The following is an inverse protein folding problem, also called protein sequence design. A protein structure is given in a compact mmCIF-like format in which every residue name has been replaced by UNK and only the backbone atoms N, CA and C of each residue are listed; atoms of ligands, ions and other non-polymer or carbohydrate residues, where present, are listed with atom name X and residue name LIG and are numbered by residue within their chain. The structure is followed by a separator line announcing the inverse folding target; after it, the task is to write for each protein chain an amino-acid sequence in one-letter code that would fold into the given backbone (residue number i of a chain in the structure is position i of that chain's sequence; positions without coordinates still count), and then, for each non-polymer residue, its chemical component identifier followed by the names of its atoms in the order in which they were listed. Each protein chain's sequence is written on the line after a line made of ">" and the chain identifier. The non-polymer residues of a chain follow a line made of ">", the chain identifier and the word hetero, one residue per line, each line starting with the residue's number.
data_IF_996958848143
#
_entry.id   IF_996958848143
#
_cell.length_a   1.000
_cell.length_b   1.000
_cell.length_c   1.000
_cell.angle_alpha   90.00
_cell.angle_beta   90.00
_cell.angle_gamma   90.00
#
_symmetry.space_group_name_H-M   'P 1'
#
loop_
_entity.id
_entity.type
_entity.pdbx_description
1 polymer ?
#
# COMPACT_ATOMS: atom_id res chain seq x y z
N UNK A 1 25.83 -40.49 -19.31
CA UNK A 1 26.79 -39.68 -18.44
C UNK A 1 26.98 -38.44 -19.26
N UNK A 2 27.08 -38.37 -20.51
CA UNK A 2 27.37 -36.92 -21.05
C UNK A 2 26.61 -36.02 -20.55
N UNK A 3 24.88 -35.93 -20.86
CA UNK A 3 23.99 -34.98 -20.26
C UNK A 3 23.81 -34.31 -18.78
N UNK A 4 24.50 -35.14 -17.91
CA UNK A 4 24.55 -34.69 -16.89
C UNK A 4 25.62 -34.04 -16.65
N UNK A 5 26.48 -34.35 -16.89
CA UNK A 5 27.74 -33.44 -17.22
C UNK A 5 27.56 -32.12 -18.44
N UNK A 6 26.70 -32.52 -19.15
CA UNK A 6 26.94 -30.94 -19.96
C UNK A 6 25.58 -29.91 -18.86
N UNK A 7 24.52 -30.09 -18.35
CA UNK A 7 24.13 -29.59 -17.34
C UNK A 7 24.85 -29.42 -15.99
N UNK A 8 25.84 -30.00 -15.88
CA UNK A 8 26.65 -29.71 -14.36
C UNK A 8 27.69 -28.28 -14.74
N UNK A 9 28.22 -28.52 -16.53
CA UNK A 9 28.87 -27.47 -16.94
C UNK A 9 28.27 -25.93 -16.97
N UNK A 10 26.69 -26.39 -17.42
CA UNK A 10 25.70 -25.09 -17.33
C UNK A 10 25.37 -24.44 -16.12
N UNK A 11 25.36 -25.04 -15.65
CA UNK A 11 24.94 -24.54 -13.41
C UNK A 11 26.59 -24.08 -13.50
N UNK A 12 27.35 -24.51 -13.39
CA UNK A 12 28.60 -23.51 -12.88
C UNK A 12 28.94 -22.58 -13.93
N UNK A 13 28.78 -22.66 -14.92
CA UNK A 13 28.57 -21.37 -15.91
C UNK A 13 27.88 -20.33 -16.00
N UNK A 14 26.47 -20.21 -15.68
CA UNK A 14 25.28 -19.65 -14.71
C UNK A 14 26.01 -19.08 -13.46
N UNK A 15 26.33 -19.76 -12.55
CA UNK A 15 26.55 -19.58 -11.16
C UNK A 15 28.02 -18.59 -11.52
N UNK A 16 29.28 -18.40 -12.05
CA UNK A 16 29.89 -17.68 -12.51
C UNK A 16 29.34 -16.86 -13.08
N UNK A 17 28.46 -16.49 -13.48
CA UNK A 17 27.94 -15.03 -14.29
C UNK A 17 27.11 -14.59 -13.33
N UNK A 18 26.67 -15.38 -12.25
CA UNK A 18 25.58 -14.49 -11.47
C UNK A 18 26.93 -13.88 -10.59
N UNK A 19 28.20 -14.47 -10.20
CA UNK A 19 29.15 -14.12 -9.55
C UNK A 19 29.77 -12.74 -10.21
N UNK A 20 29.72 -12.79 -11.22
CA UNK A 20 30.74 -11.77 -12.69
C UNK A 20 29.43 -10.54 -12.15
N UNK A 21 27.76 -10.40 -11.89
CA UNK A 21 27.35 -9.59 -12.19
C UNK A 21 26.87 -8.91 -10.93
N UNK A 22 27.42 -10.12 -9.89
CA UNK A 22 27.26 -9.43 -8.59
C UNK A 22 28.22 -8.34 -7.84
N UNK A 23 29.58 -8.98 -8.74
CA UNK A 23 30.87 -8.00 -8.39
C UNK A 23 30.40 -6.76 -9.68
N UNK A 24 29.88 -6.75 -10.47
CA UNK A 24 29.79 -5.67 -11.37
C UNK A 24 28.35 -4.62 -10.80
N UNK A 25 27.62 -5.44 -10.02
CA UNK A 25 26.54 -4.47 -9.52
C UNK A 25 27.34 -3.51 -8.05
N UNK A 26 28.26 -4.27 -7.53
CA UNK A 26 28.73 -3.52 -6.70
C UNK A 26 29.65 -2.46 -6.71
N UNK A 27 30.53 -2.56 -7.97
CA UNK A 27 31.30 -1.90 -8.98
C UNK A 27 30.74 -0.45 -9.23
N UNK A 28 29.70 -0.64 -10.07
CA UNK A 28 28.58 0.49 -10.09
C UNK A 28 28.40 1.08 -8.71
N UNK A 29 27.93 0.66 -8.00
CA UNK A 29 27.55 1.30 -6.66
C UNK A 29 28.36 2.19 -6.20
N UNK A 30 29.58 1.65 -6.09
CA UNK A 30 30.98 2.20 -5.48
C UNK A 30 30.76 3.70 -6.56
N UNK A 31 30.37 3.39 -7.55
CA UNK A 31 30.74 4.63 -8.52
C UNK A 31 29.95 5.75 -8.16
N UNK A 32 28.32 4.33 -8.22
CA UNK A 32 27.50 5.66 -7.89
C UNK A 32 27.38 7.00 -6.44
N UNK A 33 28.31 6.17 -5.86
CA UNK A 33 28.97 6.34 -4.40
C UNK A 33 29.38 7.82 -4.60
N UNK A 34 30.72 7.47 -5.01
CA UNK A 34 31.82 8.22 -5.16
C UNK A 34 31.33 9.79 -6.35
N UNK A 35 30.23 9.26 -7.90
CA UNK A 35 30.17 10.64 -8.04
C UNK A 35 28.88 11.43 -7.63
N UNK A 36 28.27 10.91 -6.18
CA UNK A 36 27.37 11.82 -5.51
C UNK A 36 28.44 12.70 -4.37
N UNK A 37 29.02 11.78 -3.74
CA UNK A 37 30.44 12.60 -2.84
C UNK A 37 30.79 13.86 -3.53
N UNK A 38 30.95 13.33 -5.11
CA UNK A 38 31.92 14.74 -5.50
C UNK A 38 30.58 15.23 -5.98
N UNK A 39 29.54 15.36 -5.89
CA UNK A 39 28.68 16.47 -6.78
C UNK A 39 27.41 17.20 -5.19
N UNK A 40 28.76 16.40 -3.93
CA UNK A 40 27.49 17.09 -2.83
C UNK A 40 27.69 18.21 -2.87
N UNK A 41 26.33 18.97 -2.30
CA UNK A 41 26.12 20.19 -2.07
C UNK A 41 26.47 20.90 -1.03
N UNK A 42 26.84 22.54 -0.73
CA UNK A 42 27.77 23.08 0.35
C UNK A 42 26.39 23.19 1.79
N UNK A 43 25.32 22.85 1.81
CA UNK A 43 24.75 22.43 2.52
C UNK A 43 24.69 21.26 3.39
N UNK A 44 25.27 21.93 4.92
CA UNK A 44 25.55 20.60 6.04
C UNK A 44 24.75 20.07 6.74
N UNK A 45 22.99 20.43 6.31
CA UNK A 45 22.20 19.57 7.02
C UNK A 45 21.68 17.78 5.82
N UNK A 46 21.92 18.53 4.29
CA UNK A 46 22.47 17.35 3.58
C UNK A 46 22.94 16.31 3.76
N UNK A 47 24.20 16.84 4.22
CA UNK A 47 25.60 16.18 4.71
C UNK A 47 25.17 14.80 5.64
N UNK A 48 24.70 15.79 6.90
CA UNK A 48 24.45 14.95 8.26
C UNK A 48 23.23 13.69 7.79
N UNK A 49 22.14 14.10 6.86
CA UNK A 49 21.44 13.31 6.54
C UNK A 49 21.86 12.52 5.66
N UNK A 50 23.26 12.44 4.69
CA UNK A 50 23.61 11.11 3.56
C UNK A 50 24.86 10.24 4.85
N UNK A 51 25.19 10.78 5.78
CA UNK A 51 25.79 10.00 6.37
C UNK A 51 25.11 9.49 7.62
N UNK A 52 24.19 9.24 7.64
CA UNK A 52 22.53 8.65 7.78
C UNK A 52 22.23 7.66 7.26
N UNK A 53 22.00 7.74 5.80
CA UNK A 53 21.93 6.61 4.98
C UNK A 53 23.62 5.58 4.93
N UNK A 54 24.31 6.26 5.05
CA UNK A 54 25.96 5.50 5.32
C UNK A 54 25.52 4.73 6.78
N UNK A 55 24.93 4.60 7.83
CA UNK A 55 24.78 4.05 8.74
C UNK A 55 23.77 2.99 8.80
N UNK A 56 22.92 3.61 8.22
CA UNK A 56 22.02 2.60 8.37
C UNK A 56 21.15 1.93 6.65
N UNK A 57 21.84 1.89 6.14
CA UNK A 57 21.70 1.24 4.64
C UNK A 57 20.41 0.31 4.43
N UNK A 58 19.15 -0.30 5.17
CA UNK A 58 18.23 -0.71 4.90
C UNK A 58 17.59 0.97 4.27
N UNK A 59 17.56 1.79 5.05
CA UNK A 59 16.56 2.81 4.52
C UNK A 59 16.79 3.27 3.31
N UNK A 60 17.96 2.86 2.38
CA UNK A 60 18.07 2.91 1.05
C UNK A 60 17.25 2.13 0.13
N UNK A 61 16.45 0.48 0.53
CA UNK A 61 16.01 -0.33 0.22
C UNK A 61 13.79 0.22 0.67
N UNK A 62 13.69 1.07 1.60
CA UNK A 62 12.81 2.11 1.56
C UNK A 62 12.35 2.70 0.55
N UNK A 63 13.13 3.82 0.26
CA UNK A 63 13.23 5.26 -0.53
C UNK A 63 12.81 4.70 -1.89
N UNK A 64 13.37 4.11 -2.39
CA UNK A 64 13.25 2.98 -3.72
C UNK A 64 12.19 2.19 -4.22
N UNK A 65 11.71 1.14 -3.00
CA UNK A 65 10.28 0.81 -3.33
C UNK A 65 9.27 0.85 -2.59
N UNK A 66 8.44 1.80 -4.10
CA UNK A 66 6.73 2.14 -3.87
C UNK A 66 6.08 0.60 -3.74
N UNK A 67 5.83 0.28 -2.88
CA UNK A 67 5.10 -1.13 -2.24
C UNK A 67 5.66 -2.60 -2.49
N UNK A 68 6.83 -3.19 -1.67
CA UNK A 68 6.84 -4.43 -1.75
C UNK A 68 5.73 -5.88 -2.10
N UNK A 69 4.78 -4.74 -1.90
CA UNK A 69 3.68 -6.10 -1.94
C UNK A 69 2.85 -6.54 -3.75
N UNK A 70 3.38 -5.88 -4.32
CA UNK A 70 3.19 -6.10 -6.00
C UNK A 70 4.42 -6.52 -5.95
N UNK A 71 5.91 -7.17 -6.11
CA UNK A 71 7.14 -7.69 -6.18
C UNK A 71 7.27 -9.37 -5.81
N UNK A 72 6.54 -9.72 -4.47
CA UNK A 72 6.55 -10.55 -3.23
C UNK A 72 5.66 -11.33 -3.46
N UNK A 73 5.02 -11.90 -4.81
CA UNK A 73 3.67 -12.89 -5.48
C UNK A 73 4.46 -13.73 -6.17
N UNK A 74 5.67 -15.16 -5.46
CA UNK A 74 5.47 -15.57 -5.66
C UNK A 74 4.73 -16.99 -6.05
N UNK A 75 4.97 -17.31 -7.90
CA UNK A 75 4.06 -17.57 -8.55
C UNK A 75 3.90 -19.55 -8.15
N UNK A 76 3.89 -19.61 -6.81
CA UNK A 76 3.98 -21.22 -6.12
C UNK A 76 2.71 -21.38 -5.20
N UNK A 77 1.64 -20.77 -4.92
CA UNK A 77 0.67 -20.73 -3.97
C UNK A 77 -0.76 -20.85 -4.44
N UNK A 78 -1.23 -20.81 -5.89
CA UNK A 78 -2.22 -20.72 -6.58
C UNK A 78 -2.80 -22.14 -6.88
N UNK A 79 -2.05 -23.32 -6.52
CA UNK A 79 -2.42 -24.37 -7.26
C UNK A 79 -3.24 -25.40 -6.21
N UNK A 80 -3.39 -25.37 -4.79
CA UNK A 80 -3.42 -26.03 -4.04
C UNK A 80 -5.26 -25.81 -3.17
N UNK A 81 -6.21 -24.74 -4.26
CA UNK A 81 -7.23 -24.64 -3.34
C UNK A 81 -8.42 -24.67 -4.59
N UNK A 82 -8.74 -25.58 -5.14
CA UNK A 82 -9.88 -25.59 -5.74
C UNK A 82 -9.93 -26.72 -6.17
N UNK A 83 -10.30 -27.90 -5.14
CA UNK A 83 -10.83 -29.43 -5.68
C UNK A 83 -12.15 -29.67 -4.65
N UNK A 84 -13.02 -29.64 -4.74
CA UNK A 84 -14.06 -30.41 -3.99
C UNK A 84 -15.33 -30.10 -3.50
N UNK A 85 -16.52 -29.71 -4.57
CA UNK A 85 -17.84 -30.52 -4.08
C UNK A 85 -18.96 -29.80 -5.42
N UNK A 86 -18.89 -30.66 -5.97
CA UNK A 86 -20.61 -31.14 -6.15
C UNK A 86 -21.67 -30.72 -6.67
N UNK A 87 -21.92 -31.09 -7.52
CA UNK A 87 -23.21 -31.21 -8.38
C UNK A 87 -24.53 -30.66 -8.40
N UNK A 88 -25.56 -31.11 -9.47
CA UNK A 88 -25.56 -30.71 -10.76
C UNK A 88 -26.68 -30.30 -11.51
N UNK A 89 -26.84 -30.63 -13.26
CA UNK A 89 -28.18 -29.99 -13.59
C UNK A 89 -28.78 -28.88 -14.10
N UNK A 90 -29.36 -28.80 -15.31
CA UNK A 90 -29.08 -29.52 -16.69
C UNK A 90 -29.39 -28.33 -17.81
N UNK A 91 -29.19 -28.33 -19.35
CA UNK A 91 -29.70 -28.71 -20.48
C UNK A 91 -30.29 -27.22 -20.84
N UNK A 92 -29.78 -27.57 -22.57
CA UNK A 92 -30.46 -27.22 -23.42
C UNK A 92 -30.14 -25.73 -24.59
N UNK A 93 -30.13 -25.73 -25.95
CA UNK A 93 -30.58 -25.62 -27.28
C UNK A 93 -29.07 -25.17 -27.92
N UNK A 94 -28.96 -25.20 -29.08
CA UNK A 94 -29.17 -25.39 -30.30
C UNK A 94 -28.93 -24.83 -31.38
N UNK A 95 -28.10 -24.64 -32.70
CA UNK A 95 -27.38 -24.90 -33.77
C UNK A 95 -28.44 -24.39 -34.85
N UNK A 96 -27.89 -24.20 -36.19
CA UNK A 96 -26.73 -23.61 -36.91
C UNK A 96 -27.42 -23.24 -38.47
N UNK A 97 -25.83 -22.62 -38.93
CA UNK A 97 -25.86 -22.48 -40.57
C UNK A 97 -26.04 -21.19 -41.46
N UNK A 98 -24.79 -20.87 -41.85
CA UNK A 98 -24.93 -21.60 -43.47
C UNK A 98 -23.33 -20.74 -43.91
N UNK A 99 -22.65 -21.59 -45.17
CA UNK A 99 -21.49 -21.19 -45.40
C UNK A 99 -21.40 -20.19 -46.46
N UNK A 100 -20.57 -19.76 -47.44
CA UNK A 100 -19.15 -20.17 -48.20
C UNK A 100 -18.71 -19.14 -48.51
N UNK A 101 -17.84 -19.41 -49.77
CA UNK A 101 -16.30 -19.42 -49.50
C UNK A 101 -15.14 -18.62 -50.00
N UNK A 102 -14.17 -18.71 -49.20
CA UNK A 102 -12.90 -18.06 -49.90
C UNK A 102 -11.58 -19.00 -49.62
N UNK A 103 -10.51 -19.84 -50.67
CA UNK A 103 -9.31 -21.03 -50.12
C UNK A 103 -8.00 -19.89 -50.02
N UNK A 104 -6.82 -20.66 -50.19
CA UNK A 104 -6.10 -20.11 -48.42
C UNK A 104 -4.85 -19.35 -49.26
N UNK A 105 -4.18 -18.70 -48.02
CA UNK A 105 -2.74 -18.24 -48.11
C UNK A 105 -2.35 -18.29 -47.10
N UNK A 106 -1.24 -19.73 -47.18
CA UNK A 106 -0.25 -20.19 -46.20
C UNK A 106 -0.37 -20.15 -45.17
N UNK A 107 -0.74 -21.52 -44.16
CA UNK A 107 -0.08 -21.54 -42.53
C UNK A 107 1.05 -21.20 -42.81
N UNK A 108 1.51 -20.46 -42.25
CA UNK A 108 3.30 -21.11 -41.40
C UNK A 108 2.70 -21.93 -40.47
N UNK A 109 3.33 -23.25 -40.19
CA UNK A 109 3.27 -23.90 -39.04
C UNK A 109 3.30 -23.59 -37.66
N UNK A 110 2.35 -22.91 -37.11
CA UNK A 110 2.52 -22.87 -35.18
C UNK A 110 3.11 -24.38 -34.75
N UNK A 111 4.16 -24.76 -34.83
CA UNK A 111 4.00 -25.84 -33.93
C UNK A 111 3.00 -26.01 -32.35
N UNK A 112 3.19 -27.01 -31.99
CA UNK A 112 2.24 -27.34 -30.83
C UNK A 112 2.83 -26.97 -29.77
N UNK A 113 2.32 -25.31 -29.52
CA UNK A 113 2.90 -24.93 -27.88
C UNK A 113 1.41 -25.34 -26.93
N UNK A 114 1.30 -26.21 -27.09
CA UNK A 114 0.35 -26.74 -25.98
C UNK A 114 0.42 -26.39 -24.57
N UNK A 115 1.71 -25.50 -24.14
CA UNK A 115 1.85 -25.25 -23.11
C UNK A 115 2.26 -23.30 -22.53
N UNK A 116 1.48 -22.78 -23.62
CA UNK A 116 1.20 -21.31 -23.24
C UNK A 116 -0.01 -21.34 -22.04
N UNK A 117 0.55 -20.23 -21.22
CA UNK A 117 -0.69 -19.30 -20.26
C UNK A 117 -2.11 -18.76 -21.06
N UNK A 118 -2.87 -19.21 -20.72
CA UNK A 118 -3.98 -18.84 -21.24
C UNK A 118 -3.94 -17.33 -22.20
N UNK A 119 -3.75 -16.42 -20.84
CA UNK A 119 -3.41 -15.13 -21.54
C UNK A 119 -3.05 -14.70 -23.31
N UNK A 120 -1.62 -15.72 -22.81
CA UNK A 120 -0.77 -15.55 -24.21
C UNK A 120 -1.38 -16.05 -25.66
N UNK A 121 -2.45 -17.31 -25.31
CA UNK A 121 -2.80 -18.44 -26.51
C UNK A 121 -3.83 -17.50 -26.31
N UNK A 122 -5.00 -16.58 -25.99
CA UNK A 122 -5.99 -16.25 -25.83
C UNK A 122 -5.31 -14.66 -27.33
N UNK A 123 -4.30 -14.29 -26.84
CA UNK A 123 -3.88 -13.27 -27.59
C UNK A 123 -3.86 -14.11 -28.96
N UNK A 124 -2.49 -15.01 -29.16
CA UNK A 124 -2.34 -15.59 -30.61
C UNK A 124 -3.29 -16.15 -31.39
N UNK A 125 -4.34 -16.34 -31.04
CA UNK A 125 -5.30 -17.31 -31.62
C UNK A 125 -6.43 -16.40 -32.00
N UNK A 126 -6.91 -15.56 -31.35
CA UNK A 126 -8.05 -14.24 -32.05
C UNK A 126 -7.76 -13.60 -33.32
N UNK A 127 -8.70 -13.83 -33.93
CA UNK A 127 -8.51 -13.25 -35.28
C UNK A 127 -8.89 -11.41 -35.18
N UNK A 128 -8.34 -11.03 -35.60
CA UNK A 128 -7.89 -9.34 -35.73
C UNK A 128 -9.40 -8.99 -35.93
N UNK A 129 -10.19 -8.62 -35.19
CA UNK A 129 -11.38 -7.37 -35.65
C UNK A 129 -10.95 -6.25 -35.74
N UNK A 130 -11.08 -5.74 -37.14
CA UNK A 130 -10.66 -4.45 -37.55
C UNK A 130 -11.83 -4.08 -37.49
N UNK A 131 -12.37 -2.67 -36.87
CA UNK A 131 -13.43 -2.19 -36.62
C UNK A 131 -13.61 -1.08 -38.06
N UNK A 132 -14.05 -1.45 -38.87
CA UNK A 132 -14.44 -0.36 -40.79
C UNK A 132 -15.36 0.39 -39.67
N UNK A 133 -15.35 0.84 -39.14
CA UNK A 133 -16.71 2.12 -38.33
C UNK A 133 -16.39 3.51 -38.33
N UNK A 134 -14.75 3.88 -39.38
CA UNK A 134 -14.17 5.19 -39.29
C UNK A 134 -13.92 5.13 -40.86
N UNK A 135 -13.94 6.38 -41.21
CA UNK A 135 -13.65 6.60 -42.66
C UNK A 135 -12.15 6.35 -43.08
N UNK A 136 -12.00 5.66 -44.29
CA UNK A 136 -10.16 5.65 -44.49
C UNK A 136 -9.32 6.79 -43.93
N UNK A 137 -9.96 7.83 -44.53
CA UNK A 137 -9.36 9.00 -44.29
C UNK A 137 -8.97 9.96 -42.91
N UNK A 138 -9.60 8.81 -41.96
CA UNK A 138 -9.25 9.26 -40.56
C UNK A 138 -8.57 7.84 -40.21
N UNK A 139 -8.42 6.78 -40.82
CA UNK A 139 -7.43 5.96 -40.02
C UNK A 139 -5.98 6.12 -39.77
N UNK A 140 -5.71 6.79 -41.06
CA UNK A 140 -4.03 7.24 -40.79
C UNK A 140 -3.80 8.28 -39.63
N UNK A 141 -4.67 9.08 -39.15
CA UNK A 141 -4.86 9.86 -37.81
C UNK A 141 -4.55 8.95 -36.79
N UNK A 142 -5.34 7.98 -36.62
CA UNK A 142 -5.82 6.87 -35.32
C UNK A 142 -4.55 5.71 -35.20
N UNK A 143 -3.30 5.73 -35.40
CA UNK A 143 -2.42 4.98 -34.50
C UNK A 143 -2.79 3.92 -33.96
N UNK A 144 -3.57 2.48 -34.76
CA UNK A 144 -4.17 1.23 -34.37
C UNK A 144 -3.16 0.59 -33.66
N UNK A 145 -1.71 0.89 -34.09
CA UNK A 145 -0.66 0.07 -33.71
C UNK A 145 -0.57 0.25 -31.96
N UNK A 146 -1.23 1.14 -31.01
CA UNK A 146 -1.40 1.19 -29.56
C UNK A 146 -1.70 -0.27 -28.85
N UNK A 147 -3.15 -0.44 -29.79
CA UNK A 147 -3.86 -1.40 -29.62
C UNK A 147 -2.98 -3.05 -30.09
N UNK A 148 -1.97 -3.18 -30.61
CA UNK A 148 -1.90 -4.40 -31.35
C UNK A 148 -0.61 -5.07 -30.22
N UNK A 149 -0.16 -4.53 -29.02
CA UNK A 149 0.88 -5.08 -28.29
C UNK A 149 1.35 -4.03 -27.08
N UNK A 150 1.15 -4.70 -25.94
CA UNK A 150 2.11 -4.29 -24.80
C UNK A 150 3.48 -3.80 -24.34
N UNK A 151 4.22 -4.67 -25.35
CA UNK A 151 5.32 -4.88 -25.59
C UNK A 151 5.77 -3.70 -26.66
N UNK A 152 5.06 -3.06 -27.70
CA UNK A 152 5.69 -1.80 -28.46
C UNK A 152 4.50 -0.78 -27.75
N UNK A 153 3.98 -0.47 -26.57
CA UNK A 153 3.61 0.72 -25.65
C UNK A 153 4.65 1.16 -24.85
N UNK A 154 5.50 0.51 -24.66
CA UNK A 154 6.91 0.37 -23.40
C UNK A 154 8.02 0.87 -24.60
N UNK A 155 7.93 0.73 -25.48
CA UNK A 155 8.66 1.46 -26.63
C UNK A 155 7.97 2.33 -27.56
N UNK A 156 7.53 3.02 -27.41
CA UNK A 156 6.54 4.59 -27.81
C UNK A 156 6.64 5.30 -26.70
N UNK A 157 6.73 4.85 -25.94
CA UNK A 157 7.34 5.76 -24.18
C UNK A 157 8.68 5.96 -24.07
N UNK A 158 9.70 5.13 -24.53
CA UNK A 158 10.89 5.35 -24.41
C UNK A 158 11.34 6.63 -26.10
N UNK A 159 10.29 6.75 -26.27
CA UNK A 159 10.74 7.91 -27.78
C UNK A 159 10.07 9.32 -27.97
N UNK A 160 10.20 9.59 -26.66
CA UNK A 160 10.30 11.34 -26.34
C UNK A 160 11.79 11.77 -25.61
N UNK A 161 12.65 12.36 -25.91
CA UNK A 161 14.01 12.62 -25.44
C UNK A 161 13.41 13.12 -23.72
N UNK A 162 12.83 12.87 -22.90
CA UNK A 162 13.02 13.23 -21.65
C UNK A 162 14.78 13.66 -21.30
N UNK A 163 15.18 14.65 -21.24
CA UNK A 163 16.46 15.03 -21.42
C UNK A 163 16.96 13.74 -20.13
N UNK A 164 18.29 13.39 -20.21
CA UNK A 164 18.21 12.37 -18.67
C UNK A 164 18.71 12.79 -17.89
N UNK A 165 18.78 13.88 -18.24
CA UNK A 165 19.04 15.33 -17.09
C UNK A 165 17.77 15.04 -16.22
N UNK A 166 16.78 15.81 -16.85
CA UNK A 166 15.17 15.79 -16.16
C UNK A 166 14.64 14.43 -16.16
N UNK A 167 15.08 13.34 -16.31
CA UNK A 167 14.38 12.34 -15.65
C UNK A 167 15.25 11.96 -13.98
N UNK A 168 16.42 12.44 -13.96
CA UNK A 168 17.45 12.74 -12.79
C UNK A 168 16.95 13.21 -11.95
N UNK A 169 16.24 14.69 -12.56
CA UNK A 169 15.68 15.18 -11.80
C UNK A 169 14.36 15.34 -11.06
N UNK A 170 13.20 14.82 -11.83
CA UNK A 170 12.36 14.15 -11.47
C UNK A 170 12.25 12.82 -10.56
N UNK A 171 13.44 11.91 -10.81
CA UNK A 171 13.82 10.88 -9.99
C UNK A 171 14.22 11.80 -8.15
N UNK A 172 15.08 12.66 -8.49
CA UNK A 172 15.69 13.64 -7.18
C UNK A 172 14.15 14.23 -6.40
N UNK A 173 13.32 14.32 -7.35
CA UNK A 173 12.00 15.08 -6.54
C UNK A 173 10.75 14.05 -6.28
N UNK A 174 11.01 13.03 -6.56
CA UNK A 174 9.90 12.16 -6.26
C UNK A 174 10.60 11.48 -4.74
N UNK A 175 12.05 11.05 -4.89
CA UNK A 175 12.85 10.37 -3.25
C UNK A 175 12.78 11.67 -2.28
N UNK A 176 12.79 13.06 -2.89
CA UNK A 176 12.17 14.29 -1.44
C UNK A 176 10.83 14.34 -1.84
N UNK A 177 9.88 14.28 -2.14
CA UNK A 177 8.72 14.18 -2.11
C UNK A 177 8.37 12.39 -0.84
N UNK A 178 8.72 11.35 -0.97
CA UNK A 178 9.11 10.42 -0.33
C UNK A 178 9.52 10.69 0.81
N UNK A 179 10.67 11.24 1.18
CA UNK A 179 11.17 11.50 2.18
C UNK A 179 10.04 12.41 3.22
N UNK A 180 9.18 13.49 2.75
CA UNK A 180 8.35 14.74 3.41
C UNK A 180 7.34 13.37 3.79
N UNK A 181 7.22 12.41 2.72
CA UNK A 181 5.93 11.62 3.37
C UNK A 181 5.74 10.75 4.72
N UNK A 182 7.55 10.74 4.69
CA UNK A 182 7.89 9.70 5.91
C UNK A 182 7.09 10.75 7.55
N UNK A 183 7.16 11.83 7.34
CA UNK A 183 6.34 12.35 8.56
C UNK A 183 5.68 12.09 8.99
N UNK A 184 4.52 11.62 7.74
CA UNK A 184 3.60 11.23 8.02
C UNK A 184 2.15 12.10 8.07
N UNK A 185 2.24 13.17 8.08
CA UNK A 185 1.69 14.64 7.84
C UNK A 185 1.81 15.20 6.30
N UNK A 186 1.11 15.09 5.32
CA UNK A 186 1.53 15.74 3.94
C UNK A 186 0.56 16.57 3.72
N UNK A 187 0.44 18.13 3.09
CA UNK A 187 -0.01 18.79 1.97
C UNK A 187 0.13 18.06 0.45
N UNK A 188 -0.90 17.99 -0.09
CA UNK A 188 -0.33 17.82 -1.48
C UNK A 188 -1.85 18.96 -1.94
N UNK A 189 -0.78 19.29 -3.54
CA UNK A 189 -2.29 20.35 -4.33
C UNK A 189 -3.47 19.60 -5.05
N UNK A 190 -4.75 19.99 -5.24
CA UNK A 190 -5.79 19.19 -5.36
C UNK A 190 -7.33 20.23 -6.71
N UNK A 191 -7.04 19.74 -7.70
CA UNK A 191 -7.90 20.65 -8.10
C UNK A 191 -9.49 20.35 -8.40
N UNK A 192 -10.31 20.93 -8.52
CA UNK A 192 -11.68 20.29 -8.42
C UNK A 192 -12.22 20.79 -10.09
N UNK A 193 -12.47 19.40 -10.81
CA UNK A 193 -12.23 19.41 -12.54
C UNK A 193 -13.75 20.35 -12.65
N UNK A 194 -14.55 20.20 -11.78
CA UNK A 194 -16.07 21.36 -12.14
C UNK A 194 -15.56 22.44 -11.68
N UNK A 195 -14.23 23.09 -11.34
CA UNK A 195 -14.34 24.47 -10.85
C UNK A 195 -13.07 24.98 -11.88
N UNK A 196 -12.78 24.35 -12.68
CA UNK A 196 -11.60 24.90 -13.77
C UNK A 196 -12.55 25.85 -14.67
N UNK A 197 -11.98 27.15 -14.85
CA UNK A 197 -13.04 27.97 -16.00
C UNK A 197 -11.98 28.24 -17.05
N UNK A 198 -12.36 28.34 -17.90
CA UNK A 198 -11.62 29.14 -19.31
C UNK A 198 -11.81 31.05 -19.06
N UNK A 199 -10.56 31.57 -18.87
CA UNK A 199 -10.79 33.05 -18.44
C UNK A 199 -10.89 33.50 -20.20
N UNK A 200 -12.35 34.65 -20.18
CA UNK A 200 -12.64 34.78 -21.42
C UNK A 200 -11.60 35.51 -22.50
N UNK A 201 -10.80 36.33 -21.85
CA UNK A 201 -9.84 36.68 -22.23
C UNK A 201 -8.35 36.40 -22.65
N UNK A 202 -8.11 34.74 -22.47
CA UNK A 202 -6.75 34.10 -22.82
C UNK A 202 -7.25 33.00 -22.61
N UNK A 203 -6.40 31.98 -23.45
CA UNK A 203 -6.62 30.56 -23.15
C UNK A 203 -6.35 30.04 -22.03
N UNK A 204 -6.73 30.63 -21.11
CA UNK A 204 -5.57 30.45 -19.46
C UNK A 204 -6.95 29.61 -18.58
N UNK A 205 -6.00 28.55 -18.21
CA UNK A 205 -7.83 27.88 -17.24
C UNK A 205 -7.23 28.23 -15.71
N UNK A 206 -8.15 29.13 -15.19
CA UNK A 206 -7.66 29.43 -13.91
C UNK A 206 -9.03 28.44 -13.37
N UNK A 207 -8.51 28.36 -11.70
CA UNK A 207 -9.43 27.69 -10.50
C UNK A 207 -10.38 28.91 -9.81
N UNK A 208 -11.28 28.35 -9.68
CA UNK A 208 -12.16 28.90 -9.46
C UNK A 208 -12.20 29.22 -7.84
N UNK A 209 -12.06 27.73 -7.57
CA UNK A 209 -11.75 27.28 -5.96
C UNK A 209 -11.10 26.60 -5.78
N UNK A 210 -10.13 27.13 -4.34
CA UNK A 210 -8.96 26.34 -4.45
C UNK A 210 -9.15 24.67 -3.21
N UNK A 211 -8.40 23.97 -4.03
CA UNK A 211 -8.29 22.72 -2.75
C UNK A 211 -7.11 22.42 -2.24
N UNK A 212 -7.52 21.77 -1.02
CA UNK A 212 -6.09 21.29 -0.65
C UNK A 212 -6.35 19.84 0.27
N UNK A 213 -5.46 18.93 -0.18
CA UNK A 213 -5.53 17.53 0.26
C UNK A 213 -4.34 17.66 0.96
N UNK A 214 -4.88 17.02 2.01
CA UNK A 214 -4.20 16.49 3.31
C UNK A 214 -4.01 14.76 3.22
N UNK A 215 -2.57 14.01 3.26
CA UNK A 215 -2.56 13.03 3.28
C UNK A 215 -2.20 12.48 4.97
N UNK A 216 -2.63 11.71 5.44
CA UNK A 216 -2.48 11.30 6.80
C UNK A 216 -1.91 9.61 6.54
N UNK A 217 -0.62 9.16 6.82
CA UNK A 217 -0.45 8.31 6.93
C UNK A 217 0.61 7.31 8.04
N UNK A 218 0.46 6.51 8.93
CA UNK A 218 0.51 6.23 9.78
C UNK A 218 1.92 4.93 9.54
N UNK A 219 3.00 5.06 10.28
CA UNK A 219 3.61 4.01 10.12
C UNK A 219 2.87 2.74 11.01
N UNK A 220 3.81 1.68 10.79
CA UNK A 220 3.37 0.22 11.51
C UNK A 220 4.60 -0.38 11.72
N UNK A 221 4.80 0.06 12.62
CA UNK A 221 6.65 -0.27 13.17
C UNK A 221 6.55 -1.81 13.49
N UNK A 222 5.72 -2.92 13.87
CA UNK A 222 5.64 -4.42 13.98
C UNK A 222 5.68 -4.94 12.71
N UNK A 223 4.81 -4.12 11.46
CA UNK A 223 5.37 -4.59 10.03
C UNK A 223 6.49 -3.93 9.71
N UNK A 224 7.04 -3.21 9.93
CA UNK A 224 7.78 -2.08 9.51
C UNK A 224 7.46 -1.59 8.11
N UNK A 225 6.48 -1.12 7.76
CA UNK A 225 5.57 -1.05 6.95
C UNK A 225 4.42 0.55 6.78
N UNK A 226 4.33 1.52 5.88
CA UNK A 226 3.06 2.43 6.13
C UNK A 226 2.11 1.98 6.01
N UNK A 227 1.31 2.09 6.53
CA UNK A 227 -0.48 1.81 6.54
C UNK A 227 -1.06 2.43 5.52
N UNK A 228 -2.41 2.15 5.20
CA UNK A 228 -3.04 2.88 3.96
C UNK A 228 -3.52 3.78 4.29
N UNK A 229 -2.67 5.30 3.33
CA UNK A 229 -2.84 6.57 3.93
C UNK A 229 -4.50 6.61 3.67
N UNK A 230 -4.77 7.85 5.11
CA UNK A 230 -6.13 8.43 4.60
C UNK A 230 -6.12 9.66 4.09
N UNK A 231 -7.06 10.52 3.31
CA UNK A 231 -7.43 11.36 2.95
C UNK A 231 -8.34 12.06 3.29
N UNK A 232 -7.85 13.50 3.61
CA UNK A 232 -8.86 15.26 3.92
C UNK A 232 -8.54 15.90 2.90
N UNK A 233 -9.93 16.09 2.38
CA UNK A 233 -9.90 17.11 1.39
C UNK A 233 -10.49 18.29 2.02
N UNK A 234 -9.73 19.11 1.91
CA UNK A 234 -10.40 20.63 2.18
C UNK A 234 -10.49 21.68 1.08
N UNK A 235 -12.00 22.43 0.66
CA UNK A 235 -11.90 23.06 -0.29
C UNK A 235 -12.80 24.39 0.46
N UNK A 236 -11.99 25.77 -0.43
CA UNK A 236 -12.11 26.74 0.36
C UNK A 236 -13.59 27.75 -0.47
N UNK A 237 -14.25 28.21 0.49
CA UNK A 237 -15.21 29.22 0.73
C UNK A 237 -15.30 30.26 -0.52
N UNK A 238 -16.33 30.27 -0.88
CA UNK A 238 -16.06 31.21 -2.06
C UNK A 238 -16.31 32.79 -1.77
N UNK A 239 -17.17 32.82 -0.20
CA UNK A 239 -17.69 33.83 0.21
C UNK A 239 -16.97 34.40 1.59
N UNK A 240 -15.98 33.51 2.51
CA UNK A 240 -15.39 33.90 3.21
C UNK A 240 -14.14 33.46 3.88
N UNK A 241 -13.46 33.19 2.54
CA UNK A 241 -11.84 32.83 2.33
C UNK A 241 -11.27 31.71 3.48
N UNK A 242 -12.12 31.02 3.66
CA UNK A 242 -12.19 29.92 5.26
C UNK A 242 -12.30 28.35 4.30
N UNK A 243 -11.44 27.56 4.61
CA UNK A 243 -11.16 26.19 4.28
C UNK A 243 -13.01 25.87 4.91
N UNK A 244 -13.50 24.79 4.10
CA UNK A 244 -14.41 23.52 4.77
C UNK A 244 -14.08 22.26 4.55
N UNK A 245 -14.46 21.13 5.29
CA UNK A 245 -14.13 19.78 5.02
C UNK A 245 -15.25 19.43 3.78
N UNK A 246 -14.26 18.96 2.66
CA UNK A 246 -15.25 18.56 2.16
C UNK A 246 -15.68 17.22 1.86
N UNK A 247 -14.51 16.45 1.75
CA UNK A 247 -14.23 14.96 1.68
C UNK A 247 -13.52 14.83 2.98
N UNK A 248 -13.70 13.06 3.18
CA UNK A 248 -12.35 12.42 4.25
C UNK A 248 -12.24 11.32 3.80
N UNK A 249 -11.55 10.20 3.91
CA UNK A 249 -12.06 8.91 4.49
C UNK A 249 -11.64 8.06 5.23
N UNK A 250 -11.30 8.77 6.48
CA UNK A 250 -11.17 8.48 7.55
C UNK A 250 -12.37 7.54 8.43
N UNK A 251 -12.00 6.29 9.15
CA UNK A 251 -12.82 6.36 9.28
C UNK A 251 -13.97 6.65 10.31
N UNK A 252 -15.58 6.38 10.61
CA UNK A 252 -16.75 7.18 11.19
C UNK A 252 -16.69 7.09 12.53
N UNK A 253 -15.53 5.85 13.18
CA UNK A 253 -15.36 5.86 15.05
C UNK A 253 -14.08 7.50 15.22
N UNK A 254 -13.80 7.80 14.54
CA UNK A 254 -12.92 9.21 14.61
C UNK A 254 -14.15 10.44 14.09
N UNK A 255 -14.48 11.27 15.01
CA UNK A 255 -15.45 12.38 14.93
C UNK A 255 -14.59 13.67 14.29
N UNK A 256 -14.42 13.54 12.58
CA UNK A 256 -13.62 14.71 12.22
C UNK A 256 -13.99 15.80 12.28
N UNK A 257 -15.33 15.96 11.92
CA UNK A 257 -15.97 17.09 11.40
C UNK A 257 -16.17 17.82 12.99
N UNK A 258 -16.47 17.36 13.75
CA UNK A 258 -16.04 17.42 15.91
C UNK A 258 -14.97 18.45 15.43
N UNK A 259 -13.85 17.47 15.34
CA UNK A 259 -12.39 17.99 15.38
C UNK A 259 -11.97 19.28 14.49
N UNK A 260 -12.95 19.42 13.25
CA UNK A 260 -12.80 20.33 12.65
C UNK A 260 -12.85 21.48 12.39
N UNK A 261 -14.58 21.35 13.54
CA UNK A 261 -15.16 22.56 14.06
C UNK A 261 -14.55 22.96 15.62
N UNK A 262 -13.96 22.39 16.19
CA UNK A 262 -13.22 22.57 17.31
C UNK A 262 -11.98 23.71 16.90
N UNK A 263 -11.59 23.15 15.73
CA UNK A 263 -10.17 24.06 15.39
C UNK A 263 -10.31 24.93 14.72
N UNK A 264 -9.93 26.22 15.82
CA UNK A 264 -10.01 27.52 15.74
C UNK A 264 -11.47 27.99 15.33
N UNK A 265 -12.33 27.28 16.08
CA UNK A 265 -13.90 27.56 16.44
C UNK A 265 -14.45 27.59 15.18
N UNK A 266 -13.80 26.39 14.29
CA UNK A 266 -14.47 26.00 12.47
C UNK A 266 -14.13 27.19 11.98
N UNK A 267 -13.25 28.08 11.87
CA UNK A 267 -12.88 28.92 10.92
C UNK A 267 -11.22 28.56 10.90
N UNK A 268 -11.31 27.68 9.94
CA UNK A 268 -9.05 27.63 9.60
C UNK A 268 -9.53 28.39 7.96
N UNK A 269 -7.91 29.01 8.12
CA UNK A 269 -7.96 29.71 7.55
C UNK A 269 -6.50 29.86 6.87
N UNK A 270 -5.68 29.62 7.82
CA UNK A 270 -4.16 29.27 7.62
C UNK A 270 -3.96 28.32 7.34
N UNK A 271 -2.43 28.07 6.64
CA UNK A 271 -2.66 26.54 6.63
C UNK A 271 -1.75 26.09 7.58
N UNK A 272 -1.42 26.61 8.99
CA UNK A 272 -0.86 26.23 10.07
C UNK A 272 -1.93 25.56 10.81
N UNK A 273 -3.70 26.12 10.55
CA UNK A 273 -4.99 25.60 11.49
C UNK A 273 -4.91 24.40 10.62
N UNK A 274 -4.82 24.34 9.34
CA UNK A 274 -5.10 23.01 8.65
C UNK A 274 -3.88 21.84 9.65
N UNK A 275 -3.49 22.66 9.42
CA UNK A 275 -2.00 21.57 10.17
C UNK A 275 -2.40 21.46 11.45
N UNK A 276 -2.83 22.10 12.50
CA UNK A 276 -3.16 21.36 13.50
C UNK A 276 -4.54 20.94 13.98
N UNK A 277 -5.33 20.84 13.00
CA UNK A 277 -6.28 19.90 12.63
C UNK A 277 -5.86 18.83 12.06
N UNK A 278 -4.80 18.55 11.11
CA UNK A 278 -4.36 17.09 10.15
C UNK A 278 -3.97 16.57 11.47
N UNK A 279 -3.13 17.33 12.59
CA UNK A 279 -2.64 16.69 13.11
C UNK A 279 -3.54 15.65 14.74
N UNK A 280 -4.12 16.92 14.56
CA UNK A 280 -5.24 16.28 15.65
C UNK A 280 -6.13 14.77 15.42
N UNK A 281 -6.32 14.98 14.18
CA UNK A 281 -6.95 13.09 13.34
C UNK A 281 -5.58 12.97 13.79
N UNK A 282 -4.46 13.15 13.29
CA UNK A 282 -3.60 11.78 13.16
C UNK A 282 -3.12 11.34 14.50
N UNK A 283 -2.88 12.12 15.44
CA UNK A 283 -3.13 11.63 16.83
C UNK A 283 -3.57 10.29 17.06
N UNK A 284 -4.98 10.42 16.77
CA UNK A 284 -5.99 9.77 16.85
C UNK A 284 -5.85 7.95 16.25
N UNK A 285 -5.23 8.85 14.86
CA UNK A 285 -4.89 7.47 14.28
C UNK A 285 -3.69 6.32 14.65
N UNK A 286 -2.93 7.35 15.25
CA UNK A 286 -1.54 6.52 15.47
C UNK A 286 -2.33 5.76 16.83
N UNK A 287 -2.96 6.61 17.79
CA UNK A 287 -3.28 6.30 18.93
C UNK A 287 -4.13 4.56 19.11
N UNK A 288 -5.09 4.44 18.16
CA UNK A 288 -5.27 3.18 17.90
C UNK A 288 -4.64 2.67 17.24
N UNK A 289 -3.81 2.30 16.32
CA UNK A 289 -2.69 1.78 15.49
C UNK A 289 -2.11 1.34 16.98
N UNK A 290 -1.50 1.94 17.64
CA UNK A 290 -0.20 1.38 18.84
C UNK A 290 -1.67 0.65 19.42
N UNK A 291 -2.58 0.63 20.17
CA UNK A 291 -2.85 0.05 20.91
C UNK A 291 -3.26 -0.96 20.01
N UNK A 292 -3.90 -1.60 18.55
CA UNK A 292 -3.75 -2.47 18.25
C UNK A 292 -2.57 -3.80 17.96
N UNK A 293 -1.33 -2.54 17.68
CA UNK A 293 -0.18 -3.42 17.56
C UNK A 293 0.40 -3.73 19.36
N UNK A 294 0.05 -3.59 20.26
CA UNK A 294 0.14 -3.48 21.44
C UNK A 294 -0.37 -5.05 21.84
N UNK A 295 -1.89 -5.30 21.36
CA UNK A 295 -2.38 -6.58 21.98
C UNK A 295 -1.68 -7.51 20.81
N UNK A 296 -1.51 -7.15 19.17
CA UNK A 296 -0.92 -8.62 18.12
C UNK A 296 0.21 -8.85 18.68
N UNK A 297 1.14 -7.74 19.61
CA UNK A 297 2.39 -7.89 20.32
C UNK A 297 2.21 -9.14 21.29
N UNK A 298 1.37 -9.13 22.06
CA UNK A 298 1.05 -9.97 23.71
C UNK A 298 0.73 -11.13 22.81
N UNK A 299 -0.32 -11.33 21.27
CA UNK A 299 -0.89 -12.70 21.09
C UNK A 299 0.73 -13.23 20.09
N UNK A 300 1.55 -12.59 19.59
CA UNK A 300 2.23 -12.99 19.27
C UNK A 300 3.66 -13.50 20.13
N UNK A 301 3.79 -12.94 21.34
CA UNK A 301 4.67 -13.54 22.64
C UNK A 301 3.99 -14.30 23.23
N UNK A 302 2.23 -15.37 22.43
CA UNK A 302 1.74 -16.31 23.13
C UNK A 302 1.24 -16.42 24.77
N UNK A 303 1.80 -14.65 24.83
CA UNK A 303 0.71 -14.44 25.93
C UNK A 303 -0.86 -14.43 26.36
N UNK A 304 -0.95 -13.93 25.51
CA UNK A 304 -2.78 -14.15 25.43
C UNK A 304 -3.25 -15.25 23.52
N UNK A 305 -4.28 -15.75 23.88
CA UNK A 305 -4.68 -16.37 22.75
C UNK A 305 -6.34 -16.12 22.15
N UNK A 306 -6.24 -16.54 20.60
CA UNK A 306 -7.68 -16.05 20.13
C UNK A 306 -8.28 -14.74 20.12
N UNK A 307 -7.24 -13.61 19.88
CA UNK A 307 -7.60 -12.11 20.10
C UNK A 307 -8.47 -11.74 19.24
N UNK A 308 -9.63 -10.74 19.44
CA UNK A 308 -10.71 -10.26 18.66
C UNK A 308 -10.62 -8.59 19.19
N UNK A 309 -10.96 -7.90 18.32
CA UNK A 309 -10.27 -6.50 18.17
C UNK A 309 -11.65 -5.99 17.71
N UNK A 310 -12.07 -4.99 17.74
CA UNK A 310 -13.05 -4.08 17.01
C UNK A 310 -12.01 -3.19 16.12
N UNK A 311 -12.95 -2.27 15.62
CA UNK A 311 -12.06 -1.60 14.19
C UNK A 311 -11.21 -0.37 15.00
N UNK A 312 -11.47 -0.23 16.02
CA UNK A 312 -10.52 0.73 16.26
C UNK A 312 -9.95 0.37 18.15
N UNK A 313 -10.01 -0.91 18.31
CA UNK A 313 -9.26 -1.78 19.62
C UNK A 313 -9.65 -0.99 20.87
N UNK A 314 -10.94 -0.65 20.86
CA UNK A 314 -11.42 -0.06 22.25
C UNK A 314 -12.37 -1.22 23.06
N UNK A 315 -12.20 -1.95 22.27
CA UNK A 315 -13.34 -3.21 23.32
C UNK A 315 -12.18 -4.41 22.36
N UNK A 316 -11.81 -5.25 23.21
CA UNK A 316 -11.02 -6.63 23.17
C UNK A 316 -11.02 -7.50 23.90
N UNK A 317 -11.24 -8.98 23.26
CA UNK A 317 -11.50 -10.04 24.23
C UNK A 317 -9.99 -11.06 23.53
N UNK A 318 -9.78 -11.49 24.13
CA UNK A 318 -9.12 -12.82 24.19
C UNK A 318 -8.70 -13.45 25.24
N UNK A 319 -8.34 -14.88 25.46
CA UNK A 319 -7.89 -16.14 26.58
C UNK A 319 -6.93 -16.06 26.82
N UNK A 320 -6.64 -16.31 28.04
CA UNK A 320 -5.40 -16.49 28.52
C UNK A 320 -5.17 -17.73 29.51
N UNK A 321 -4.85 -18.73 28.58
CA UNK A 321 -4.60 -20.16 29.12
C UNK A 321 -5.72 -20.52 29.03
N UNK A 322 -6.83 -20.86 29.78
CA UNK A 322 -8.28 -20.90 29.69
C UNK A 322 -9.20 -20.23 30.60
N UNK A 323 -9.02 -18.66 30.61
CA UNK A 323 -9.98 -18.06 31.03
C UNK A 323 -10.00 -16.83 29.77
N UNK A 324 -11.37 -16.47 29.62
CA UNK A 324 -11.74 -15.58 28.98
C UNK A 324 -11.46 -14.20 29.41
N UNK A 325 -11.10 -13.45 28.88
CA UNK A 325 -10.90 -11.59 29.28
C UNK A 325 -11.34 -10.80 28.50
N UNK A 326 -12.32 -10.23 28.68
CA UNK A 326 -12.54 -8.50 28.24
C UNK A 326 -12.41 -7.48 28.53
N UNK A 327 -11.88 -7.02 27.64
CA UNK A 327 -11.46 -5.41 28.17
C UNK A 327 -11.95 -4.17 27.41
N UNK A 328 -12.58 -2.99 27.90
CA UNK A 328 -12.52 -2.05 27.27
C UNK A 328 -11.78 -0.58 27.84
N UNK A 329 -11.38 -0.43 26.38
CA UNK A 329 -10.22 1.05 26.45
C UNK A 329 -10.91 1.99 26.00
N UNK A 330 -10.13 3.12 26.98
CA UNK A 330 -10.49 4.88 26.37
C UNK A 330 -9.12 5.31 26.61
N UNK A 331 -8.53 5.57 25.41
CA UNK A 331 -7.44 6.84 25.64
C UNK A 331 -6.31 5.87 26.01
N UNK A 332 -6.01 4.67 25.86
CA UNK A 332 -4.88 3.95 25.98
C UNK A 332 -5.00 3.51 27.50
N UNK A 333 -6.23 3.67 28.15
CA UNK A 333 -6.51 3.30 29.38
C UNK A 333 -7.75 1.98 29.08
N UNK A 334 -7.18 0.95 30.75
CA UNK A 334 -8.31 0.21 30.52
C UNK A 334 -9.00 0.27 31.25
N UNK A 335 -10.02 0.53 31.10
CA UNK A 335 -11.76 1.42 32.00
C UNK A 335 -12.16 0.10 32.94
N UNK A 336 -12.01 -0.32 31.73
CA UNK A 336 -13.05 -2.25 32.89
C UNK A 336 -12.69 -3.05 32.10
N UNK A 337 -12.76 -4.12 32.82
CA UNK A 337 -11.83 -5.50 32.95
C UNK A 337 -13.34 -6.40 33.44
N UNK A 338 -13.56 -7.42 32.26
CA UNK A 338 -14.49 -8.29 32.76
C UNK A 338 -14.03 -9.80 32.28
N UNK A 339 -13.94 -10.65 33.69
CA UNK A 339 -12.80 -12.16 33.48
C UNK A 339 -14.37 -12.99 32.93
N UNK A 340 -14.87 -13.70 32.10
CA UNK A 340 -15.86 -14.61 31.75
C UNK A 340 -15.34 -16.36 32.51
N UNK A 341 -15.82 -16.73 33.75
CA UNK A 341 -15.21 -18.21 33.97
C UNK A 341 -16.38 -18.86 33.12
N UNK A 342 -15.88 -20.07 32.31
CA UNK A 342 -16.39 -20.64 31.76
C UNK A 342 -16.08 -22.15 33.06
N UNK A 343 -14.85 -21.65 33.39
CA UNK A 343 -14.45 -23.20 34.43
C UNK A 343 -15.11 -22.83 35.83
N UNK A 344 -15.72 -24.02 36.62
CA UNK A 344 -16.23 -23.78 38.27
C UNK A 344 -15.50 -23.60 39.82
N UNK A 345 -14.24 -23.31 39.21
CA UNK A 345 -13.28 -23.42 40.21
C UNK A 345 -12.63 -21.78 40.36
N UNK A 346 -12.78 -21.19 39.29
CA UNK A 346 -12.53 -19.73 39.84
C UNK A 346 -12.92 -19.02 41.32
N UNK A 347 -13.00 -18.80 42.31
CA UNK A 347 -13.55 -17.91 43.62
C UNK A 347 -13.42 -16.88 43.19
N UNK A 348 -15.09 -16.57 43.36
CA UNK A 348 -15.59 -14.77 42.91
C UNK A 348 -14.94 -13.75 43.45
N UNK A 349 -13.95 -13.83 45.07
CA UNK A 349 -13.13 -12.94 45.32
C UNK A 349 -11.97 -12.96 44.40
N UNK A 350 -11.21 -14.03 43.95
CA UNK A 350 -10.02 -13.87 43.28
C UNK A 350 -10.61 -13.15 41.90
N UNK A 351 -11.52 -13.56 41.56
CA UNK A 351 -12.02 -13.03 39.99
C UNK A 351 -11.98 -11.14 39.92
N UNK A 352 -12.35 -10.86 41.35
CA UNK A 352 -12.62 -9.80 41.37
C UNK A 352 -11.71 -8.70 41.58
N UNK A 353 -10.93 -9.13 42.30
CA UNK A 353 -9.44 -8.81 42.16
C UNK A 353 -8.45 -8.89 41.60
N UNK A 354 -8.52 -9.57 40.81
CA UNK A 354 -7.46 -9.97 39.35
C UNK A 354 -8.11 -8.82 38.25
N UNK A 355 -9.82 -8.66 38.16
CA UNK A 355 -10.47 -7.43 37.46
C UNK A 355 -9.80 -6.19 38.03
N UNK A 356 -9.51 -5.88 39.36
CA UNK A 356 -9.38 -4.62 39.63
C UNK A 356 -7.75 -4.26 39.25
N UNK A 357 -6.96 -5.90 38.90
CA UNK A 357 -5.30 -5.34 38.87
C UNK A 357 -4.98 -5.17 37.28
N UNK A 358 -5.81 -5.37 36.79
CA UNK A 358 -5.88 -5.07 35.03
C UNK A 358 -6.18 -3.90 34.89
N UNK A 359 -6.98 -3.04 35.54
CA UNK A 359 -7.03 -1.80 35.03
C UNK A 359 -5.89 -1.04 34.74
N UNK A 360 -5.99 -0.02 34.32
CA UNK A 360 -4.52 0.90 34.24
C UNK A 360 -4.27 1.49 33.08
N UNK A 361 -2.59 1.71 32.98
CA UNK A 361 -2.53 1.69 31.61
C UNK A 361 -2.27 0.61 30.57
N UNK A 362 -2.50 0.04 29.46
CA UNK A 362 -2.02 -0.34 28.18
C UNK A 362 -0.52 -1.36 28.43
N UNK A 363 0.50 -0.16 28.49
CA UNK A 363 1.44 -0.39 28.82
C UNK A 363 2.04 -1.15 30.20
N UNK A 364 1.24 -1.67 31.01
CA UNK A 364 1.17 -2.20 32.35
C UNK A 364 0.62 -3.49 31.90
N UNK A 365 -0.26 -3.67 31.16
CA UNK A 365 -0.84 -5.02 30.81
C UNK A 365 0.00 -6.30 30.35
N UNK A 366 1.14 -5.72 30.38
CA UNK A 366 1.80 -7.07 29.91
C UNK A 366 2.61 -7.77 30.99
N UNK A 367 2.69 -7.02 31.82
CA UNK A 367 3.61 -6.88 32.97
C UNK A 367 2.71 -7.48 34.15
N UNK A 368 1.36 -7.02 34.07
CA UNK A 368 0.47 -7.56 35.09
C UNK A 368 -0.20 -9.27 34.50
N UNK A 369 -0.19 -9.36 33.32
CA UNK A 369 -0.62 -10.52 32.49
C UNK A 369 0.29 -11.51 32.97
N UNK A 370 1.73 -11.42 32.82
CA UNK A 370 3.24 -12.11 33.41
C UNK A 370 3.08 -12.09 34.93
N UNK A 371 3.25 -11.46 35.63
CA UNK A 371 3.00 -11.93 36.87
C UNK A 371 1.63 -12.44 37.59
N UNK A 372 0.63 -12.09 36.81
CA UNK A 372 -0.54 -12.10 37.36
C UNK A 372 -0.71 -14.70 37.41
N UNK A 373 -0.07 -14.40 35.85
CA UNK A 373 -0.16 -16.06 35.55
C UNK A 373 0.99 -16.81 36.40
N UNK A 374 2.04 -15.84 36.51
CA UNK A 374 3.69 -16.71 37.45
C UNK A 374 3.04 -17.26 38.84
N UNK A 375 1.52 -16.45 39.64
CA UNK A 375 1.20 -16.71 40.82
C UNK A 375 0.43 -17.83 41.24
N UNK A 376 -0.64 -17.84 39.96
CA UNK A 376 -1.74 -18.82 40.25
C UNK A 376 -1.42 -20.22 39.48
N UNK A 377 -0.34 -20.39 38.31
CA UNK A 377 -0.02 -21.74 38.02
C UNK A 377 1.00 -22.22 37.91
N UNK A 378 1.89 -22.37 39.30
CA UNK A 378 2.37 -22.69 40.59
C UNK A 378 1.61 -23.73 41.62
#
# INVERSE_FOLDING_TARGET
>A
MSKIDDLQQDVESLLSEIKSLEKSREELKTKLRDKRKNQSSTNPIIQEFEDLFDQFPQLNNFLFNEHPELDDMDDKDISMVQTRSSSPDSKLKSTPATSIPYEPKKKAKLENDENLPEHEWVLKTQPMVQHKMFDSDVADLLDTEILTSPSKRKRKLNLEEINTSDKSMLEDSIILENIYRMFGITFFPLVDPIDLKMKDSSDEIVVDREMLGIRLEVFNERTSKFEKPHYILLKKRIKSNSWFLFKHTIPSYIDVQAIFNDTNGGLVISPDDAYLFAKRVFVQLVEIQKRQQSFKDLEAKKIIHNLDLDLQSSMVSFFVKDVKVELFLKQNEIVSCSILDEIHDFNQKNKNKWELLLLGPLDDLELKLNHSFATIFK
#
